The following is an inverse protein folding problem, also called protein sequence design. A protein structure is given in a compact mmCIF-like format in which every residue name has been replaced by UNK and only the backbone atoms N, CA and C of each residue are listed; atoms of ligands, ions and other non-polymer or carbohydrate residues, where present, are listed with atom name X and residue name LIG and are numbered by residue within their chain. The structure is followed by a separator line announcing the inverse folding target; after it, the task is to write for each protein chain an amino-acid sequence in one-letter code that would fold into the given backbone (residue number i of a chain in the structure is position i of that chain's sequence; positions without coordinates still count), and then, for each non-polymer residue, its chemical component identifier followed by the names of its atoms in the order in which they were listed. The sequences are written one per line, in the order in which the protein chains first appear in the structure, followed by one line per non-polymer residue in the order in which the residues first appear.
data_IF_389283919956
#
_entry.id   IF_389283919956
#
_cell.length_a   1.000
_cell.length_b   1.000
_cell.length_c   1.000
_cell.angle_alpha   90.00
_cell.angle_beta   90.00
_cell.angle_gamma   90.00
#
_symmetry.space_group_name_H-M   'P 1'
#
loop_
_entity.id
_entity.type
_entity.pdbx_description
1 polymer ?
#
# COMPACT_ATOMS: atom_id res chain seq x y z
N UNK A 1 -18.09 25.30 0.53
CA UNK A 1 -18.67 23.81 -0.37
C UNK A 1 -19.61 22.94 0.18
N UNK A 2 -20.50 22.36 -1.03
CA UNK A 2 -21.21 21.27 -0.40
C UNK A 2 -20.88 19.99 -0.04
N UNK A 3 -20.14 19.25 1.13
CA UNK A 3 -19.78 17.92 0.89
C UNK A 3 -20.56 17.07 0.03
N UNK A 4 -20.02 16.47 -1.01
CA UNK A 4 -20.68 15.40 -1.53
C UNK A 4 -20.66 14.13 -0.86
N UNK A 5 -21.77 13.48 -0.42
CA UNK A 5 -21.52 12.53 -0.16
C UNK A 5 -21.01 11.23 -0.65
N UNK A 6 -19.71 11.14 -0.09
CA UNK A 6 -19.33 10.02 -0.92
C UNK A 6 -19.27 8.72 -1.03
N UNK A 7 -19.38 7.47 -2.27
CA UNK A 7 -19.88 6.18 -2.70
C UNK A 7 -18.94 5.57 -1.36
N UNK A 8 -19.67 4.35 -0.77
CA UNK A 8 -19.14 3.67 0.20
C UNK A 8 -17.74 3.08 -0.72
N UNK A 9 -17.88 2.63 -1.66
CA UNK A 9 -16.76 2.17 -2.50
C UNK A 9 -15.70 2.74 -2.69
N UNK A 10 -15.69 4.25 -3.01
CA UNK A 10 -15.08 4.83 -3.31
C UNK A 10 -14.22 5.14 -2.30
N UNK A 11 -14.61 5.22 -0.76
CA UNK A 11 -14.71 5.46 0.91
C UNK A 11 -13.43 4.04 0.88
N UNK A 12 -13.95 3.30 1.01
CA UNK A 12 -13.42 1.91 1.25
C UNK A 12 -12.23 1.70 0.30
N UNK A 13 -12.17 1.83 -0.77
CA UNK A 13 -11.13 1.71 -2.00
C UNK A 13 -9.91 2.60 -1.57
N UNK A 14 -10.47 3.64 -1.40
CA UNK A 14 -9.18 4.78 -1.11
C UNK A 14 -8.65 4.71 0.23
N UNK A 15 -9.27 4.11 1.53
CA UNK A 15 -8.93 3.35 2.30
C UNK A 15 -7.78 2.13 2.05
N UNK A 16 -8.31 1.90 1.61
CA UNK A 16 -7.60 0.30 1.16
C UNK A 16 -6.05 0.64 0.04
N UNK A 17 -6.56 1.76 -0.89
CA UNK A 17 -5.39 1.95 -1.01
C UNK A 17 -4.08 2.75 -0.37
N UNK A 18 -4.40 3.59 0.31
CA UNK A 18 -3.79 4.50 1.72
C UNK A 18 -3.12 3.14 2.33
N UNK A 19 -4.24 2.33 2.73
CA UNK A 19 -3.49 1.19 3.91
C UNK A 19 -2.07 0.07 2.78
N UNK A 20 -2.31 -0.33 1.60
CA UNK A 20 -1.76 -1.13 0.69
C UNK A 20 -0.46 -0.19 -0.15
N UNK A 21 -0.42 1.45 -0.01
CA UNK A 21 0.75 1.85 0.08
C UNK A 21 1.51 1.46 1.19
N UNK A 22 1.37 1.92 2.24
CA UNK A 22 2.33 1.91 3.35
C UNK A 22 2.98 0.00 3.75
N UNK A 23 1.85 -0.63 3.47
CA UNK A 23 2.04 -2.20 3.47
C UNK A 23 2.93 -2.87 2.24
N UNK A 24 2.81 -1.73 1.01
CA UNK A 24 3.96 -2.46 0.20
C UNK A 24 5.07 -1.68 0.63
N UNK A 25 5.16 -0.43 0.97
CA UNK A 25 6.55 0.08 1.48
C UNK A 25 7.28 -0.89 2.56
N UNK A 26 6.75 -1.49 3.73
CA UNK A 26 7.27 -2.34 4.83
C UNK A 26 7.49 -4.01 4.28
N UNK A 27 6.08 -4.50 3.39
CA UNK A 27 6.82 -5.89 2.66
C UNK A 27 8.19 -5.58 1.72
N UNK A 28 8.26 -4.21 1.44
CA UNK A 28 9.86 -4.39 0.10
C UNK A 28 10.97 -4.61 1.09
N UNK A 29 10.93 -3.34 2.48
CA UNK A 29 11.89 -3.43 3.28
C UNK A 29 12.15 -4.90 4.05
N UNK A 30 11.02 -5.73 4.47
CA UNK A 30 11.57 -6.95 4.99
C UNK A 30 11.83 -7.94 3.68
N UNK A 31 11.38 -7.74 2.53
CA UNK A 31 11.42 -8.77 1.57
C UNK A 31 12.91 -8.74 1.31
N UNK A 32 13.56 -7.44 1.23
CA UNK A 32 15.32 -6.90 0.54
C UNK A 32 15.79 -6.71 1.45
N UNK A 33 15.66 -7.30 3.09
CA UNK A 33 16.78 -7.70 3.92
C UNK A 33 16.40 -8.93 4.34
N UNK A 34 15.69 -9.77 4.02
CA UNK A 34 15.46 -11.13 5.00
C UNK A 34 15.61 -12.24 3.28
N UNK A 35 16.82 -12.55 3.23
CA UNK A 35 16.50 -14.09 2.45
C UNK A 35 15.46 -15.05 2.19
N UNK A 36 15.07 -15.30 3.57
CA UNK A 36 14.29 -16.30 3.90
C UNK A 36 12.94 -15.72 3.58
N UNK A 37 12.21 -15.06 3.62
CA UNK A 37 11.25 -14.04 3.12
C UNK A 37 11.65 -13.87 1.47
N UNK A 38 12.52 -13.52 0.91
CA UNK A 38 12.53 -13.29 -0.54
C UNK A 38 12.75 -14.82 -1.23
N UNK A 39 13.33 -15.72 -0.38
CA UNK A 39 13.05 -17.17 -1.07
C UNK A 39 11.61 -17.36 -1.13
N UNK A 40 11.00 -17.64 0.10
CA UNK A 40 9.67 -17.75 0.15
C UNK A 40 8.55 -17.10 -0.70
N UNK A 41 9.09 -15.78 -1.46
CA UNK A 41 8.23 -14.93 -2.13
C UNK A 41 8.47 -15.92 -3.56
N UNK A 42 9.84 -16.18 -3.81
CA UNK A 42 10.66 -16.90 -5.26
C UNK A 42 9.90 -17.99 -5.15
N UNK A 43 9.40 -19.01 -3.99
CA UNK A 43 8.71 -20.41 -4.22
C UNK A 43 7.40 -20.04 -4.58
N UNK A 44 6.94 -19.37 -4.43
CA UNK A 44 5.32 -19.01 -4.73
C UNK A 44 4.86 -18.64 -6.03
N UNK A 45 5.84 -18.05 -7.23
CA UNK A 45 5.43 -17.73 -8.21
C UNK A 45 6.84 -17.53 -9.38
N UNK A 46 7.73 -18.19 -8.62
CA UNK A 46 9.29 -18.29 -9.73
C UNK A 46 10.22 -17.38 -9.42
N UNK A 47 9.37 -16.00 -8.84
CA UNK A 47 10.34 -14.27 -8.70
C UNK A 47 9.52 -13.59 -7.40
N UNK A 48 10.44 -12.94 -7.23
CA UNK A 48 9.81 -12.56 -5.93
C UNK A 48 8.94 -11.39 -5.96
N UNK A 49 9.47 -10.70 -7.30
CA UNK A 49 8.64 -9.34 -7.44
C UNK A 49 7.61 -9.51 -7.74
N UNK A 50 7.01 -10.82 -8.72
CA UNK A 50 6.10 -11.10 -9.31
C UNK A 50 4.59 -11.67 -7.85
N UNK A 51 4.86 -12.19 -7.15
CA UNK A 51 4.74 -12.48 -5.84
C UNK A 51 4.38 -11.58 -4.92
N UNK A 52 5.34 -10.33 -5.02
CA UNK A 52 5.35 -9.18 -4.25
C UNK A 52 4.00 -8.31 -4.85
N UNK A 53 3.82 -8.34 -6.11
CA UNK A 53 3.41 -7.42 -6.86
C UNK A 53 1.62 -7.71 -6.34
N UNK A 54 1.36 -9.51 -6.84
CA UNK A 54 0.00 -10.36 -6.70
C UNK A 54 -0.71 -10.03 -4.99
N UNK A 55 0.48 -10.25 -4.01
CA UNK A 55 -0.03 -9.56 -3.09
C UNK A 55 -0.42 -8.50 -2.43
N UNK A 56 0.63 -7.13 -3.51
CA UNK A 56 -0.30 -5.72 -3.27
C UNK A 56 -1.18 -5.45 -3.82
N UNK A 57 -1.63 -6.27 -4.58
CA UNK A 57 -3.11 -6.36 -5.60
C UNK A 57 -3.88 -7.01 -5.22
N UNK A 58 -3.77 -7.94 -4.62
CA UNK A 58 -4.76 -9.20 -3.90
C UNK A 58 -5.14 -8.00 -2.43
N UNK A 59 -4.32 -7.63 -1.42
CA UNK A 59 -4.17 -6.69 -0.45
C UNK A 59 -5.12 -5.66 -1.04
N UNK A 60 -4.94 -4.68 -1.87
CA UNK A 60 -5.88 -3.96 -2.17
C UNK A 60 -7.33 -3.90 -2.68
N UNK A 61 -7.19 -5.02 -3.12
CA UNK A 61 -8.91 -5.63 -3.48
C UNK A 61 -9.52 -6.23 -2.46
N UNK A 62 -9.01 -7.20 -1.64
CA UNK A 62 -9.25 -7.81 -0.42
C UNK A 62 -9.75 -6.48 0.89
N UNK A 63 -9.32 -5.68 0.83
CA UNK A 63 -9.02 -4.59 1.98
C UNK A 63 -10.37 -3.40 1.66
N UNK A 64 -10.02 -3.65 -0.39
CA UNK A 64 -10.85 -2.43 -0.40
C UNK A 64 -12.77 -2.63 -0.29
N UNK A 65 -12.79 -4.28 -0.48
CA UNK A 65 -14.13 -4.95 0.37
C UNK A 65 -14.81 -4.70 1.52
N UNK A 66 -13.52 -5.37 2.37
CA UNK A 66 -13.63 -5.29 3.42
C UNK A 66 -14.15 -3.92 4.16
N UNK A 67 -13.21 -2.76 3.95
CA UNK A 67 -13.60 -1.50 4.03
C UNK A 67 -14.87 -0.86 3.51
N UNK A 68 -15.33 -1.48 2.69
CA UNK A 68 -16.92 -0.70 2.17
C UNK A 68 -17.85 -1.82 3.20
N UNK A 69 -17.63 -2.87 3.37
CA UNK A 69 -18.48 -3.52 3.72
C UNK A 69 -18.56 -3.28 5.57
N UNK A 70 -17.66 -2.49 6.15
CA UNK A 70 -17.98 -2.02 7.34
C UNK A 70 -18.88 -0.21 7.72
N UNK A 71 -18.53 0.12 8.83
CA UNK A 71 -19.36 1.39 8.70
C UNK A 71 -18.37 2.57 8.91
N UNK A 72 -17.34 2.65 8.31
CA UNK A 72 -15.69 2.97 8.30
C UNK A 72 -16.11 4.15 7.30
N UNK A 73 -16.79 3.74 6.05
CA UNK A 73 -16.84 5.30 4.76
C UNK A 73 -17.85 5.88 5.53
N UNK A 74 -19.09 5.75 6.38
CA UNK A 74 -20.08 6.21 6.49
C UNK A 74 -19.48 7.50 7.45
N UNK A 75 -18.01 7.65 7.68
CA UNK A 75 -16.99 8.86 8.87
C UNK A 75 -16.90 9.16 7.70
N UNK A 76 -16.25 8.99 6.83
CA UNK A 76 -15.45 9.43 5.75
C UNK A 76 -15.84 10.41 4.84
N UNK A 77 -15.04 11.77 4.92
CA UNK A 77 -15.62 12.91 3.57
C UNK A 77 -14.48 12.74 2.71
N UNK A 78 -14.45 13.42 1.58
CA UNK A 78 -13.21 13.05 1.05
C UNK A 78 -12.14 13.96 1.20
N UNK A 79 -12.21 14.69 1.76
CA UNK A 79 -10.83 15.47 2.11
C UNK A 79 -9.95 14.68 3.37
N UNK A 80 -10.78 13.63 4.33
CA UNK A 80 -10.01 12.83 5.23
C UNK A 80 -9.19 11.51 4.12
N UNK A 81 -10.04 11.31 3.35
CA UNK A 81 -9.40 9.59 2.53
C UNK A 81 -8.32 10.76 1.27
N UNK A 82 -8.41 11.81 1.13
CA UNK A 82 -7.49 12.59 0.58
C UNK A 82 -6.19 12.61 1.38
N UNK A 83 -6.17 13.25 2.68
CA UNK A 83 -5.10 13.11 3.26
C UNK A 83 -4.66 11.72 4.05
N UNK A 84 -5.27 11.12 4.03
CA UNK A 84 -4.62 9.45 4.29
C UNK A 84 -3.97 9.31 3.31
N UNK A 85 -4.48 9.29 1.74
CA UNK A 85 -3.61 9.07 0.62
C UNK A 85 -2.70 9.87 0.36
N UNK A 86 -2.29 11.18 0.54
CA UNK A 86 -1.26 12.54 0.44
C UNK A 86 -0.13 11.39 1.81
N UNK A 87 -0.78 11.66 3.02
CA UNK A 87 0.34 10.88 3.76
C UNK A 87 1.16 9.58 3.35
N UNK A 88 0.21 8.36 3.23
CA UNK A 88 0.33 7.20 2.92
C UNK A 88 1.67 6.98 1.68
N UNK A 89 1.34 8.44 0.43
CA UNK A 89 2.08 8.49 -0.46
C UNK A 89 3.55 8.89 0.17
N UNK A 90 3.73 9.94 1.30
CA UNK A 90 4.59 10.60 1.51
C UNK A 90 5.28 9.81 2.11
N UNK A 91 4.54 8.88 3.30
CA UNK A 91 5.32 7.95 4.06
C UNK A 91 5.89 6.78 3.66
N UNK A 92 5.22 6.22 2.42
CA UNK A 92 5.66 5.22 1.98
C UNK A 92 6.20 5.18 0.69
N UNK A 93 6.78 6.43 0.09
CA UNK A 93 7.67 6.52 -0.63
C UNK A 93 9.06 7.13 0.02
N UNK A 94 8.67 7.52 0.91
CA UNK A 94 10.07 7.94 1.74
C UNK A 94 10.64 6.85 2.12
N UNK A 95 10.06 5.27 2.82
CA UNK A 95 10.66 4.19 3.34
C UNK A 95 11.42 3.55 2.21
N UNK A 96 10.28 4.03 0.85
CA UNK A 96 11.35 3.12 -0.01
C UNK A 96 12.32 3.92 -0.69
N UNK A 97 12.52 5.68 -0.95
CA UNK A 97 13.09 5.85 -1.41
C UNK A 97 14.71 6.16 -0.62
N UNK A 98 14.51 6.45 0.90
CA UNK A 98 15.45 5.40 1.51
C UNK A 98 16.24 4.47 1.80
N UNK A 99 15.09 3.14 2.00
CA UNK A 99 16.00 2.14 1.61
C UNK A 99 16.99 1.85 0.13
N UNK A 100 16.47 2.73 -0.99
CA UNK A 100 17.31 2.29 -1.97
C UNK A 100 18.52 3.51 -2.11
N UNK A 101 18.64 4.96 -1.29
CA UNK A 101 19.51 5.61 -1.34
C UNK A 101 20.84 5.26 -1.26
N UNK A 102 21.23 4.30 -0.36
CA UNK A 102 22.96 4.41 -0.60
C UNK A 102 23.18 3.61 -1.49
N UNK A 103 22.36 2.44 -2.10
CA UNK A 103 22.73 2.47 -3.68
C UNK A 103 22.82 3.09 -4.63
N UNK A 104 22.06 4.26 -4.65
CA UNK A 104 22.10 5.54 -5.64
C UNK A 104 23.92 6.45 -5.27
N UNK A 105 23.71 6.24 -4.22
CA UNK A 105 25.35 6.81 -3.87
C UNK A 105 26.39 5.97 -4.78
N UNK A 106 26.09 4.53 -4.77
CA UNK A 106 27.12 3.76 -4.51
C UNK A 106 27.60 3.74 -6.37
N UNK A 107 26.80 4.18 -7.29
CA UNK A 107 26.64 4.01 -8.98
C UNK A 107 26.77 5.47 -9.48
N UNK A 108 27.18 6.54 -8.84
CA UNK A 108 27.61 7.82 -9.02
C UNK A 108 29.28 8.67 -8.79
#
# INVERSE_FOLDING_TARGET
MREAKIERFTAGFGLSAAASILLNALILVVKETNEHVMNFFKSLMGHHWVTHGAIVIGMFIMLGFIFSATNLPDRLDAGRILKYLIWAVIIGGSIIAGFFAPNLRAAL
#
